data_IF_453608332827
#
_entry.id   IF_453608332827
#
_cell.length_a   1.000
_cell.length_b   1.000
_cell.length_c   1.000
_cell.angle_alpha   90.00
_cell.angle_beta   90.00
_cell.angle_gamma   90.00
#
_symmetry.space_group_name_H-M   'P 1'
#
loop_
_entity.id
_entity.type
_entity.pdbx_description
1 polymer ?
#
# COMPACT_ATOMS: atom_id res chain seq x y z
N UNK A 1 -7.65 -11.50 14.40
CA UNK A 1 -6.02 -11.40 14.28
C UNK A 1 -5.17 -10.18 14.75
N UNK A 2 -4.03 -10.15 14.78
CA UNK A 2 -3.47 -8.79 15.63
C UNK A 2 -3.16 -8.08 15.03
N UNK A 3 -3.27 -7.05 15.59
CA UNK A 3 -2.92 -5.58 14.79
C UNK A 3 -1.67 -5.12 15.49
N UNK A 4 -0.42 -5.51 14.72
CA UNK A 4 1.47 -5.46 15.21
C UNK A 4 1.30 -3.86 14.86
N UNK A 5 1.79 -3.46 16.60
CA UNK A 5 1.78 -1.60 16.47
C UNK A 5 3.32 -1.60 16.10
N UNK A 6 3.41 -0.59 15.23
CA UNK A 6 4.89 -0.56 14.35
C UNK A 6 5.01 0.85 14.67
N UNK A 7 5.74 0.90 15.48
CA UNK A 7 6.64 2.70 15.73
C UNK A 7 7.81 2.26 15.55
N UNK A 8 8.74 3.13 15.14
CA UNK A 8 10.05 3.64 14.68
C UNK A 8 10.77 4.61 15.49
N UNK A 9 11.10 5.11 17.04
CA UNK A 9 10.97 6.02 17.72
C UNK A 9 10.22 7.25 17.29
N UNK A 10 10.18 8.17 16.68
CA UNK A 10 9.22 9.13 16.59
C UNK A 10 8.49 8.97 15.08
N UNK A 11 8.70 7.50 14.39
CA UNK A 11 7.74 7.71 13.52
C UNK A 11 6.94 6.63 13.25
N UNK A 12 5.58 7.25 12.95
CA UNK A 12 4.40 6.68 13.08
C UNK A 12 4.40 5.29 12.19
N UNK A 13 3.42 4.33 12.01
CA UNK A 13 3.40 3.21 10.96
C UNK A 13 1.85 3.76 9.88
N UNK A 14 1.92 4.17 8.94
CA UNK A 14 0.68 4.41 8.11
C UNK A 14 0.37 3.29 7.06
N UNK A 15 -0.68 2.63 7.42
CA UNK A 15 -0.06 1.14 6.27
C UNK A 15 -1.87 1.34 5.66
N UNK A 16 -1.52 1.76 4.34
CA UNK A 16 -2.32 2.15 3.09
C UNK A 16 -3.51 1.17 3.01
N UNK A 17 -3.36 -0.21 3.29
CA UNK A 17 -3.98 -1.42 2.89
C UNK A 17 -5.16 -1.19 3.69
N UNK A 18 -4.97 -0.76 4.95
CA UNK A 18 -5.73 -0.68 6.46
C UNK A 18 -7.10 0.82 6.03
N UNK A 19 -6.17 1.55 5.14
CA UNK A 19 -7.44 2.80 4.63
C UNK A 19 -8.04 2.44 3.41
N UNK A 20 -7.67 1.54 2.39
CA UNK A 20 -7.87 1.15 1.08
C UNK A 20 -9.50 0.11 1.90
N UNK A 21 -8.94 -1.16 2.48
CA UNK A 21 -10.17 -2.34 3.02
C UNK A 21 -11.11 -1.46 3.81
N UNK A 22 -10.67 -0.54 4.43
CA UNK A 22 -12.03 -0.03 5.57
C UNK A 22 -13.45 0.71 4.41
N UNK A 23 -12.47 1.02 3.37
CA UNK A 23 -13.39 1.46 2.51
C UNK A 23 -13.97 1.34 0.80
N UNK A 24 -12.83 1.03 0.10
CA UNK A 24 -13.02 0.39 -1.14
C UNK A 24 -13.05 -1.12 -0.94
N UNK A 25 -12.42 -1.66 0.34
CA UNK A 25 -13.04 -3.25 0.14
C UNK A 25 -14.06 -3.63 1.16
N UNK A 26 -15.09 -2.67 1.50
CA UNK A 26 -16.35 -2.93 2.25
C UNK A 26 -17.60 -2.38 1.01
N UNK A 27 -17.04 -1.67 0.11
CA UNK A 27 -18.17 -0.92 -0.59
C UNK A 27 -17.91 -1.24 -2.16
N UNK A 28 -16.90 -1.97 -2.57
CA UNK A 28 -17.15 -2.33 -4.03
C UNK A 28 -16.13 -3.73 -4.24
N UNK A 29 -16.60 -4.09 -5.24
CA UNK A 29 -15.98 -5.41 -5.22
C UNK A 29 -15.13 -5.65 -5.85
N UNK A 30 -13.91 -5.16 -5.81
CA UNK A 30 -12.65 -4.96 -5.79
C UNK A 30 -11.51 -5.68 -5.23
N UNK A 31 -10.81 -5.90 -5.58
CA UNK A 31 -9.31 -6.65 -4.42
C UNK A 31 -8.94 -5.56 -3.85
N UNK A 32 -8.66 -5.64 -2.46
CA UNK A 32 -7.54 -4.71 -2.17
C UNK A 32 -6.03 -4.76 -2.15
N UNK A 33 -5.86 -5.68 -3.20
CA UNK A 33 -4.63 -5.58 -3.86
C UNK A 33 -3.69 -4.33 -4.33
N UNK A 34 -2.50 -4.42 -4.11
CA UNK A 34 -1.27 -3.00 -4.99
C UNK A 34 -2.05 -2.95 -6.18
N UNK A 35 -1.84 -3.78 -6.82
CA UNK A 35 -1.97 -3.91 -8.59
C UNK A 35 -3.66 -3.08 -9.15
N UNK A 36 -4.38 -4.36 -8.71
CA UNK A 36 -5.83 -4.12 -8.33
C UNK A 36 -6.32 -2.07 -8.05
N UNK A 37 -5.95 -2.15 -6.83
CA UNK A 37 -6.03 -0.82 -6.49
C UNK A 37 -5.56 0.48 -7.14
N UNK A 38 -4.39 0.36 -7.68
CA UNK A 38 -3.90 0.95 -8.60
C UNK A 38 -4.36 1.14 -9.90
N UNK A 39 -4.79 0.14 -10.59
CA UNK A 39 -5.62 -0.25 -11.89
C UNK A 39 -6.74 0.77 -11.25
N UNK A 40 -7.48 0.63 -10.76
CA UNK A 40 -8.89 1.36 -10.49
C UNK A 40 -8.68 3.08 -10.01
N UNK A 41 -7.55 3.08 -9.45
CA UNK A 41 -7.47 4.67 -9.44
C UNK A 41 -6.92 5.44 -11.09
N UNK A 42 -6.53 4.23 -12.16
CA UNK A 42 -6.18 5.14 -12.90
C UNK A 42 -4.29 4.89 -12.94
N UNK A 43 -3.77 4.53 -11.90
CA UNK A 43 -2.68 4.29 -12.14
C UNK A 43 -1.57 3.05 -13.15
N UNK A 44 -0.52 2.86 -13.95
CA UNK A 44 -0.21 1.42 -14.44
C UNK A 44 0.62 0.82 -14.13
N UNK A 45 0.24 -0.40 -12.92
CA UNK A 45 1.60 -0.63 -12.68
C UNK A 45 2.34 -2.00 -13.52
N UNK A 46 3.66 -1.87 -13.15
CA UNK A 46 4.32 -3.24 -13.81
C UNK A 46 4.03 -4.43 -13.17
N UNK A 47 3.30 -5.60 -13.63
CA UNK A 47 2.91 -7.14 -13.46
C UNK A 47 3.89 -7.83 -13.96
N UNK A 48 4.38 -8.73 -13.48
CA UNK A 48 5.65 -10.21 -13.34
C UNK A 48 4.21 -11.38 -12.88
N UNK A 49 4.84 -12.19 -13.57
CA UNK A 49 4.54 -13.52 -13.59
C UNK A 49 4.80 -14.08 -11.59
N UNK A 50 4.11 -14.16 -10.84
CA UNK A 50 4.35 -14.17 -9.77
C UNK A 50 4.93 -15.39 -9.47
N UNK A 51 4.55 -16.61 -10.17
CA UNK A 51 5.13 -17.98 -10.18
C UNK A 51 6.75 -18.25 -10.57
N UNK A 52 7.22 -16.93 -11.44
CA UNK A 52 8.29 -17.19 -11.86
C UNK A 52 9.29 -15.48 -11.97
N UNK A 53 8.90 -15.05 -10.77
CA UNK A 53 9.22 -13.73 -9.79
C UNK A 53 11.01 -13.90 -9.61
N UNK A 54 11.60 -14.97 -9.37
CA UNK A 54 12.50 -15.75 -9.25
C UNK A 54 13.49 -15.89 -10.48
N UNK A 55 12.90 -16.15 -11.33
CA UNK A 55 13.63 -15.87 -12.84
C UNK A 55 13.62 -14.65 -13.60
N UNK A 56 13.24 -13.41 -12.68
CA UNK A 56 13.68 -12.36 -13.33
C UNK A 56 15.22 -11.93 -13.46
N UNK A 57 15.41 -11.08 -14.18
CA UNK A 57 16.92 -10.24 -14.42
C UNK A 57 16.94 -9.14 -12.93
N UNK A 58 18.11 -8.78 -12.13
CA UNK A 58 18.19 -8.02 -11.22
C UNK A 58 17.62 -6.34 -11.76
N UNK A 59 17.58 -6.12 -13.19
CA UNK A 59 17.06 -4.95 -13.89
C UNK A 59 15.65 -4.94 -13.33
N UNK A 60 15.38 -6.47 -14.17
CA UNK A 60 13.31 -6.34 -14.12
C UNK A 60 12.78 -6.51 -12.48
N UNK A 61 13.71 -7.28 -11.58
CA UNK A 61 13.36 -7.02 -10.13
C UNK A 61 13.30 -5.53 -9.68
N UNK A 62 14.49 -4.66 -10.48
CA UNK A 62 14.36 -3.78 -9.62
C UNK A 62 13.74 -2.92 -10.10
N UNK A 63 13.04 -2.81 -11.34
CA UNK A 63 11.58 -1.74 -12.12
C UNK A 63 10.79 -2.21 -11.43
N UNK A 64 10.49 -3.75 -11.41
CA UNK A 64 9.29 -4.07 -10.77
C UNK A 64 9.07 -3.83 -8.87
N UNK A 65 10.15 -3.74 -8.22
CA UNK A 65 9.70 -3.44 -6.97
C UNK A 65 9.75 -1.88 -6.38
N UNK A 66 10.57 -0.95 -7.72
CA UNK A 66 10.47 0.42 -8.01
C UNK A 66 8.98 0.98 -7.95
N UNK A 67 8.60 0.42 -9.27
CA UNK A 67 7.18 0.19 -9.36
C UNK A 67 6.28 0.19 -8.31
N UNK A 68 6.38 -0.99 -7.39
CA UNK A 68 5.79 -1.07 -6.51
C UNK A 68 5.95 0.19 -5.12
N UNK A 69 6.70 0.30 -4.97
CA UNK A 69 7.47 1.24 -3.70
C UNK A 69 6.33 2.47 -3.97
N UNK A 70 6.79 3.47 -5.51
CA UNK A 70 5.90 4.28 -6.11
C UNK A 70 4.61 3.74 -6.11
N UNK A 71 3.96 2.86 -6.30
CA UNK A 71 2.48 2.78 -6.53
C UNK A 71 2.08 2.35 -5.30
N UNK A 72 2.62 2.16 -4.09
CA UNK A 72 2.25 2.29 -2.27
C UNK A 72 2.30 3.43 -1.86
N UNK A 73 3.58 4.03 -2.22
CA UNK A 73 3.52 5.96 -1.91
C UNK A 73 2.18 6.75 -2.34
N UNK A 74 1.79 6.42 -3.79
CA UNK A 74 0.71 7.57 -4.44
C UNK A 74 -0.37 6.94 -4.19
N UNK A 75 -1.25 5.82 -3.69
CA UNK A 75 -2.00 5.30 -2.97
C UNK A 75 -2.09 6.07 -1.75
N UNK A 76 -0.80 5.95 -0.78
CA UNK A 76 -1.43 6.53 -0.13
C UNK A 76 -1.19 8.34 0.11
N UNK A 77 -0.71 8.67 -0.64
CA UNK A 77 -0.92 10.53 -0.80
C UNK A 77 -2.40 10.85 -1.42
N UNK A 78 -2.91 9.51 -1.88
CA UNK A 78 -4.73 10.12 -2.62
C UNK A 78 -5.33 10.11 -1.30
N UNK A 79 -4.93 9.33 -0.36
CA UNK A 79 -6.06 9.08 1.06
C UNK A 79 -5.54 10.08 2.13
N UNK A 80 -4.30 10.78 2.01
CA UNK A 80 -3.83 11.75 3.53
C UNK A 80 -5.02 12.24 3.94
N UNK A 81 -6.56 12.10 3.84
CA UNK A 81 -7.44 13.05 4.73
C UNK A 81 -8.11 12.00 5.29
N UNK A 82 -7.74 10.60 5.03
CA UNK A 82 -8.29 9.44 5.63
C UNK A 82 -7.32 8.46 6.15
N UNK A 83 -6.28 8.84 6.54
CA UNK A 83 -5.36 8.15 7.40
C UNK A 83 -5.70 6.75 8.45
N UNK A 84 -5.62 5.90 8.01
CA UNK A 84 -5.74 4.65 8.80
C UNK A 84 -4.40 4.42 9.40
N UNK A 85 -3.96 5.37 10.44
CA UNK A 85 -2.92 4.95 11.78
C UNK A 85 -2.80 3.17 12.15
N UNK A 86 -2.13 3.29 11.67
CA UNK A 86 -1.69 1.87 12.63
C UNK A 86 -1.39 1.96 14.11
N UNK A 87 -0.42 3.00 14.31
CA UNK A 87 0.07 3.55 15.85
C UNK A 87 -0.76 5.17 15.65
N UNK A 88 -1.46 5.64 16.06
CA UNK A 88 -2.55 6.76 16.64
C UNK A 88 -2.70 8.02 15.58
N UNK A 89 -3.45 8.66 15.36
CA UNK A 89 -3.07 9.55 14.95
C UNK A 89 -2.30 10.69 15.29
N UNK A 90 -1.18 11.06 14.44
CA UNK A 90 -0.37 12.37 15.38
C UNK A 90 -1.02 13.57 15.68
N UNK A 91 -1.94 14.20 15.18
CA UNK A 91 -2.43 15.49 16.17
C UNK A 91 -3.33 14.59 17.31
N UNK A 92 -3.29 13.16 18.21
CA UNK A 92 -3.85 12.74 19.33
C UNK A 92 -2.52 12.79 20.18
N UNK A 93 -1.60 13.40 19.96
CA UNK A 93 -0.38 14.22 21.15
C UNK A 93 -1.40 14.76 21.80
N UNK A 94 -1.39 14.50 23.42
CA UNK A 94 -1.58 14.41 24.90
C UNK A 94 -0.33 15.06 25.15
#
# INVERSE_FOLDING_TARGET
>A
PGRVRGRWYRLGHLDGFQAYRADVGQNLPISCGLKSLAKFVGLEPVEVDRRRIHELTPEEMHEYVLSDARLARQLVERRVDRFAWVDQDPSSSG
#
